data_IF_332859905817
#
_entry.id   IF_332859905817
#
_cell.length_a   1.000
_cell.length_b   1.000
_cell.length_c   1.000
_cell.angle_alpha   90.00
_cell.angle_beta   90.00
_cell.angle_gamma   90.00
#
_symmetry.space_group_name_H-M   'P 1'
#
loop_
_entity.id
_entity.type
_entity.pdbx_description
1 polymer ?
#
# COMPACT_ATOMS: atom_id res chain seq x y z
N UNK A 1 9.69 28.22 34.89
CA UNK A 1 9.28 27.84 33.80
C UNK A 1 10.19 26.60 33.60
N UNK A 2 9.78 25.48 34.63
CA UNK A 2 10.87 24.27 34.06
C UNK A 2 10.58 23.40 33.19
N UNK A 3 11.22 23.33 31.98
CA UNK A 3 10.78 22.18 31.03
C UNK A 3 11.09 20.67 31.84
N UNK A 4 10.11 19.99 31.58
CA UNK A 4 10.08 18.71 31.83
C UNK A 4 10.84 18.03 30.70
N UNK A 5 11.63 17.52 30.42
CA UNK A 5 12.68 16.73 29.39
C UNK A 5 12.25 15.56 29.59
N UNK A 6 11.42 14.61 28.56
CA UNK A 6 10.88 13.61 28.13
C UNK A 6 11.83 13.16 28.18
N UNK A 7 12.54 11.77 28.93
CA UNK A 7 13.37 11.20 28.55
C UNK A 7 13.32 10.07 27.42
N UNK A 8 14.13 10.75 26.55
CA UNK A 8 13.86 9.62 25.46
C UNK A 8 14.15 8.12 25.80
N UNK A 9 13.13 7.01 25.70
CA UNK A 9 13.47 6.24 26.14
C UNK A 9 14.95 5.26 24.74
N UNK A 10 15.59 5.48 24.99
CA UNK A 10 16.44 4.86 24.42
C UNK A 10 16.70 3.15 23.79
N UNK A 11 15.35 2.81 23.44
CA UNK A 11 15.23 1.26 22.98
C UNK A 11 15.96 1.08 21.79
N UNK A 12 17.11 0.39 22.67
CA UNK A 12 18.40 -0.78 21.28
C UNK A 12 17.16 -1.20 20.63
N UNK A 13 17.23 -1.23 19.42
CA UNK A 13 16.52 -1.84 18.52
C UNK A 13 17.15 -3.32 18.25
N UNK A 14 15.99 -4.03 18.41
CA UNK A 14 15.75 -5.90 18.64
C UNK A 14 16.33 -6.44 17.24
N UNK A 15 17.48 -6.74 17.16
CA UNK A 15 18.16 -7.10 16.11
C UNK A 15 18.32 -8.59 15.87
N UNK A 16 17.66 -9.20 14.47
CA UNK A 16 17.34 -10.93 14.84
C UNK A 16 18.09 -11.52 13.68
N UNK A 17 18.74 -12.42 14.19
CA UNK A 17 19.52 -13.06 12.67
C UNK A 17 18.14 -14.18 11.98
N UNK A 18 17.59 -14.53 10.82
CA UNK A 18 16.88 -15.27 10.52
C UNK A 18 16.67 -15.56 9.14
N UNK A 19 15.49 -16.48 8.87
CA UNK A 19 15.11 -16.40 7.33
C UNK A 19 13.94 -15.87 6.79
N UNK A 20 13.92 -14.81 6.38
CA UNK A 20 13.16 -13.73 5.81
C UNK A 20 12.36 -14.73 4.02
N UNK A 21 11.42 -15.18 3.86
CA UNK A 21 10.83 -15.64 3.02
C UNK A 21 9.93 -14.64 2.14
N UNK A 22 10.50 -14.45 1.18
CA UNK A 22 9.58 -13.59 0.24
C UNK A 22 8.62 -14.05 -1.07
N UNK A 23 7.23 -13.23 -0.75
CA UNK A 23 6.70 -13.87 -1.94
C UNK A 23 5.56 -12.78 -2.50
N UNK A 24 5.70 -13.07 -4.03
CA UNK A 24 4.79 -11.84 -4.41
C UNK A 24 3.06 -12.18 -4.68
N UNK A 25 2.30 -11.67 -4.44
CA UNK A 25 1.32 -11.77 -4.17
C UNK A 25 0.02 -11.17 -5.24
N UNK A 26 -0.91 -11.52 -6.07
CA UNK A 26 -1.47 -10.27 -6.64
C UNK A 26 -2.99 -10.12 -6.04
N UNK A 27 -2.47 -8.85 -5.72
CA UNK A 27 -3.79 -8.25 -4.68
C UNK A 27 -4.80 -7.93 -5.80
N UNK A 28 -5.68 -7.28 -5.51
CA UNK A 28 -6.38 -6.30 -6.24
C UNK A 28 -5.77 -4.73 -6.69
N UNK A 29 -5.20 -4.69 -5.94
CA UNK A 29 -4.62 -3.16 -6.13
C UNK A 29 -2.77 -3.74 -6.77
N UNK A 30 -3.06 -4.58 -7.66
CA UNK A 30 -1.49 -5.02 -8.34
C UNK A 30 -0.94 -6.11 -7.36
N UNK A 31 1.12 -6.18 -7.65
CA UNK A 31 1.40 -7.44 -6.84
C UNK A 31 2.09 -6.49 -5.95
N UNK A 32 2.06 -7.12 -4.83
CA UNK A 32 2.67 -7.18 -3.37
C UNK A 32 3.21 -8.10 -2.98
N UNK A 33 4.35 -7.86 -1.99
CA UNK A 33 5.57 -8.74 -1.43
C UNK A 33 4.83 -8.91 -0.10
N UNK A 34 5.01 -10.14 0.43
CA UNK A 34 4.53 -10.65 1.91
C UNK A 34 6.00 -11.49 2.19
N UNK A 35 6.21 -10.99 3.16
CA UNK A 35 7.49 -11.61 4.28
C UNK A 35 6.87 -12.84 5.36
N UNK A 36 7.47 -14.08 5.30
CA UNK A 36 7.42 -14.70 6.45
C UNK A 36 9.03 -14.95 7.16
N UNK A 37 9.30 -14.19 8.25
CA UNK A 37 10.11 -14.35 8.68
C UNK A 37 10.48 -15.27 9.71
N UNK A 38 11.39 -16.35 9.57
CA UNK A 38 11.40 -17.36 10.75
C UNK A 38 12.71 -17.41 11.60
N UNK A 39 12.73 -16.61 12.80
CA UNK A 39 14.11 -16.58 13.73
C UNK A 39 13.76 -16.87 14.75
N UNK A 40 14.36 -16.47 15.97
CA UNK A 40 14.27 -16.98 17.20
C UNK A 40 13.54 -17.06 17.98
N UNK A 41 12.88 -15.86 18.08
CA UNK A 41 11.94 -15.37 18.43
C UNK A 41 10.13 -16.24 18.49
N UNK A 42 10.15 -16.80 16.41
CA UNK A 42 9.10 -17.69 16.22
C UNK A 42 9.05 -17.46 14.70
N UNK A 43 7.88 -17.03 14.77
CA UNK A 43 7.30 -16.96 12.78
C UNK A 43 6.49 -15.86 13.03
N UNK A 44 6.96 -15.15 11.81
CA UNK A 44 6.33 -13.96 11.69
C UNK A 44 5.94 -13.17 10.14
N UNK A 45 4.67 -12.98 10.02
CA UNK A 45 4.07 -12.10 8.74
C UNK A 45 4.47 -10.80 9.04
N UNK A 46 5.83 -10.56 7.81
CA UNK A 46 5.33 -9.09 7.54
C UNK A 46 4.95 -8.58 6.44
N UNK A 47 4.76 -7.60 6.63
CA UNK A 47 4.13 -6.60 5.34
C UNK A 47 4.66 -5.71 5.68
N UNK A 48 5.98 -5.13 5.50
CA UNK A 48 6.48 -3.65 4.86
C UNK A 48 6.63 -3.69 4.18
N UNK A 49 6.14 -1.82 3.55
CA UNK A 49 6.95 -1.06 2.19
C UNK A 49 8.31 -1.72 1.76
N UNK A 50 9.25 -1.73 2.70
CA UNK A 50 10.95 -1.99 1.86
C UNK A 50 11.03 -3.33 1.14
N UNK A 51 9.80 -4.82 1.53
CA UNK A 51 9.69 -5.80 0.74
C UNK A 51 9.34 -5.81 -0.44
N UNK A 52 8.77 -4.69 -1.34
CA UNK A 52 8.52 -4.25 -2.33
C UNK A 52 9.33 -4.66 -3.39
N UNK A 53 10.22 -3.52 -2.79
CA UNK A 53 11.85 -3.15 -3.73
C UNK A 53 12.69 -5.09 -4.33
N UNK A 54 12.60 -5.93 -3.03
CA UNK A 54 13.01 -7.14 -3.31
C UNK A 54 12.28 -8.06 -4.15
N UNK A 55 12.86 -8.97 -4.84
CA UNK A 55 12.08 -9.84 -5.88
C UNK A 55 11.78 -10.91 -4.90
N UNK A 56 11.13 -12.08 -5.00
CA UNK A 56 10.68 -12.88 -4.77
C UNK A 56 11.54 -14.37 -4.72
N UNK A 57 11.54 -14.59 -3.29
CA UNK A 57 13.20 -15.30 -2.75
C UNK A 57 13.10 -16.08 -1.46
N UNK A 58 14.05 -16.53 -0.65
CA UNK A 58 14.18 -17.33 0.61
C UNK A 58 15.36 -16.32 0.66
N UNK A 59 15.23 -15.10 1.57
CA UNK A 59 16.89 -14.45 2.25
C UNK A 59 16.83 -14.89 3.75
N UNK A 60 18.46 -15.43 3.86
CA UNK A 60 19.12 -15.17 5.17
C UNK A 60 19.86 -13.50 5.26
N UNK A 61 19.35 -13.53 6.46
CA UNK A 61 19.23 -11.75 7.17
C UNK A 61 19.47 -11.89 8.60
N UNK A 62 19.74 -10.38 9.22
CA UNK A 62 19.80 -9.91 9.98
C UNK A 62 18.62 -8.51 9.93
N UNK A 63 17.59 -8.91 10.76
CA UNK A 63 16.67 -8.00 10.82
C UNK A 63 16.47 -7.05 11.93
N UNK A 64 15.83 -6.06 11.83
CA UNK A 64 15.96 -4.88 12.93
C UNK A 64 14.40 -4.41 13.41
N UNK A 65 14.20 -4.94 14.03
CA UNK A 65 12.58 -5.29 14.74
C UNK A 65 12.30 -4.42 15.41
N UNK A 66 11.31 -3.41 14.75
CA UNK A 66 10.30 -2.27 15.56
C UNK A 66 9.91 -2.14 17.02
N UNK A 67 8.82 -3.45 15.78
CA UNK A 67 7.81 -3.75 16.95
C UNK A 67 6.95 -5.28 16.40
N UNK A 68 6.65 -6.22 17.40
CA UNK A 68 6.18 -7.15 16.77
C UNK A 68 4.19 -6.70 17.42
N UNK A 69 3.37 -7.14 17.04
CA UNK A 69 1.79 -6.99 17.12
C UNK A 69 1.19 -7.94 16.52
N UNK A 70 0.12 -8.30 17.34
CA UNK A 70 -1.03 -9.37 16.71
C UNK A 70 -2.00 -8.43 16.08
N UNK A 71 -2.72 -8.76 14.77
CA UNK A 71 -2.86 -8.72 14.13
C UNK A 71 -4.72 -9.51 13.95
N UNK A 72 -5.77 -9.24 14.27
CA UNK A 72 -6.86 -9.83 14.33
C UNK A 72 -7.68 -9.01 13.42
N UNK A 73 -8.36 -10.31 12.10
CA UNK A 73 -9.39 -9.87 11.14
C UNK A 73 -10.57 -11.04 11.83
N UNK A 74 -11.83 -10.05 11.63
CA UNK A 74 -13.20 -10.51 11.64
C UNK A 74 -13.08 -11.32 10.52
N UNK A 75 -13.15 -12.91 10.41
CA UNK A 75 -13.86 -14.05 9.29
C UNK A 75 -15.53 -13.40 9.12
N UNK A 76 -15.83 -13.98 7.84
CA UNK A 76 -17.57 -14.15 7.63
C UNK A 76 -18.30 -14.99 8.68
N UNK A 77 -17.63 -15.34 9.08
CA UNK A 77 -18.20 -16.89 10.07
C UNK A 77 -18.34 -16.35 11.66
N UNK A 78 -18.25 -15.29 11.83
CA UNK A 78 -18.19 -14.79 13.22
C UNK A 78 -16.39 -15.07 14.32
N UNK A 79 -15.71 -15.98 13.93
CA UNK A 79 -14.46 -15.77 13.88
C UNK A 79 -13.54 -14.89 14.11
N UNK A 80 -12.51 -14.83 15.06
CA UNK A 80 -11.16 -13.77 14.64
C UNK A 80 -10.13 -14.57 14.86
N UNK A 81 -9.26 -14.49 13.48
CA UNK A 81 -8.08 -15.21 13.02
C UNK A 81 -7.17 -14.11 13.77
N UNK A 82 -6.12 -14.26 14.14
CA UNK A 82 -4.93 -13.71 14.84
C UNK A 82 -3.58 -13.76 14.09
N UNK A 83 -3.05 -13.39 13.19
CA UNK A 83 -1.67 -13.06 12.35
C UNK A 83 -0.72 -12.39 13.20
N UNK A 84 0.63 -12.98 13.71
CA UNK A 84 1.65 -12.34 14.38
C UNK A 84 2.42 -11.76 13.21
N UNK A 85 2.37 -10.10 13.54
CA UNK A 85 3.28 -9.16 12.44
C UNK A 85 4.21 -8.63 13.22
N UNK A 86 5.55 -8.75 12.46
CA UNK A 86 6.55 -7.69 12.68
C UNK A 86 6.52 -6.64 11.90
N UNK A 87 7.09 -5.49 12.30
CA UNK A 87 7.67 -4.47 11.45
C UNK A 87 8.82 -4.04 11.30
N UNK A 88 9.85 -3.91 10.63
CA UNK A 88 10.71 -3.50 10.41
C UNK A 88 11.50 -2.20 10.43
N UNK A 89 12.84 -2.15 10.76
CA UNK A 89 13.23 -0.79 11.02
C UNK A 89 14.24 -0.91 9.73
N UNK A 90 14.81 -2.39 9.34
CA UNK A 90 15.73 -2.32 8.92
C UNK A 90 15.91 -4.49 8.63
N UNK A 91 16.59 -4.12 7.44
CA UNK A 91 17.11 -5.80 7.29
C UNK A 91 18.22 -5.54 6.57
N UNK A 92 19.20 -6.49 6.64
CA UNK A 92 20.55 -6.74 5.95
C UNK A 92 20.21 -7.94 5.42
N UNK A 93 20.41 -8.37 4.19
CA UNK A 93 20.65 -9.58 3.12
C UNK A 93 21.41 -10.24 3.11
N UNK A 94 21.77 -11.04 3.59
CA UNK A 94 23.60 -11.83 2.85
C UNK A 94 23.57 -12.78 1.46
N UNK A 95 21.95 -13.39 1.02
CA UNK A 95 22.10 -13.93 -0.26
C UNK A 95 20.29 -14.30 -0.29
N UNK A 96 20.06 -14.65 -1.38
CA UNK A 96 19.05 -15.06 -2.20
C UNK A 96 19.21 -16.71 -2.72
N UNK A 97 18.20 -17.19 -1.93
CA UNK A 97 18.15 -18.78 -2.25
C UNK A 97 16.88 -18.89 -3.01
N UNK A 98 16.40 -20.25 -4.38
CA UNK A 98 15.14 -20.14 -4.94
C UNK A 98 14.11 -20.73 -3.80
N UNK A 99 13.02 -19.84 -4.13
CA UNK A 99 11.82 -20.38 -3.03
C UNK A 99 11.30 -21.69 -3.03
N UNK A 100 11.24 -22.78 -1.85
CA UNK A 100 10.99 -24.34 -2.59
C UNK A 100 9.27 -24.12 -1.96
N UNK A 101 8.95 -25.36 -2.97
CA UNK A 101 7.30 -25.16 -3.55
C UNK A 101 6.79 -25.34 -1.96
N UNK A 102 7.40 -26.01 -1.00
CA UNK A 102 6.90 -26.20 0.40
C UNK A 102 6.39 -24.59 1.14
N UNK A 103 7.56 -24.11 0.78
CA UNK A 103 7.79 -22.53 1.61
C UNK A 103 6.47 -21.41 0.87
N UNK A 104 6.06 -22.26 -0.60
CA UNK A 104 4.55 -21.41 -1.71
C UNK A 104 3.72 -21.93 -1.06
N UNK A 105 3.75 -23.01 -0.14
CA UNK A 105 2.54 -23.73 -0.10
C UNK A 105 1.90 -22.85 1.83
N UNK A 106 3.05 -22.28 2.41
CA UNK A 106 3.15 -21.87 3.97
C UNK A 106 2.43 -20.31 3.46
N UNK A 107 2.35 -20.01 2.28
CA UNK A 107 1.48 -18.70 1.90
C UNK A 107 -0.12 -18.78 1.95
N UNK A 108 -1.05 -19.08 2.83
CA UNK A 108 -2.16 -19.19 2.47
C UNK A 108 -3.27 -18.50 1.35
N UNK A 109 -4.04 -19.13 0.87
CA UNK A 109 -4.75 -18.38 -0.32
C UNK A 109 -5.52 -16.99 0.18
N UNK A 110 -5.55 -16.67 2.06
CA UNK A 110 -5.98 -15.51 2.07
C UNK A 110 -5.20 -14.71 2.82
N UNK A 111 -4.24 -14.28 2.01
CA UNK A 111 -3.44 -13.28 2.38
C UNK A 111 -3.92 -12.04 1.67
N UNK A 112 -4.87 -10.90 2.34
CA UNK A 112 -5.08 -9.68 1.80
C UNK A 112 -3.82 -8.90 1.57
N UNK A 113 -4.36 -7.88 0.70
CA UNK A 113 -3.58 -7.13 -0.05
C UNK A 113 -2.93 -5.95 1.28
N UNK A 114 -2.01 -5.82 2.06
CA UNK A 114 -1.93 -5.06 2.88
C UNK A 114 -2.70 -3.28 3.08
N UNK A 115 -2.72 -2.84 1.40
CA UNK A 115 -3.46 -1.72 1.15
C UNK A 115 -5.07 -1.52 1.53
N UNK A 116 -5.60 -2.80 1.54
CA UNK A 116 -7.22 -2.92 1.52
C UNK A 116 -7.23 -3.03 2.96
N UNK A 117 -6.21 -3.84 4.03
CA UNK A 117 -6.22 -3.61 5.44
C UNK A 117 -6.13 -2.62 6.02
N UNK A 118 -5.53 -1.47 5.19
CA UNK A 118 -5.20 -0.51 5.64
C UNK A 118 -6.41 0.66 5.93
N UNK A 119 -7.10 0.54 4.58
CA UNK A 119 -8.58 1.35 4.19
C UNK A 119 -9.95 0.46 4.94
N UNK A 120 -9.77 -0.92 5.47
CA UNK A 120 -10.55 -1.62 5.67
C UNK A 120 -10.80 -1.41 7.16
N UNK A 121 -9.59 -0.31 7.97
CA UNK A 121 -9.72 0.17 9.31
C UNK A 121 -10.86 1.25 9.57
N UNK A 122 -11.64 2.20 7.97
CA UNK A 122 -12.97 2.64 8.53
C UNK A 122 -13.98 1.95 9.04
N UNK A 123 -15.04 2.18 10.20
CA UNK A 123 -15.86 1.74 10.04
C UNK A 123 -17.06 1.74 9.37
N UNK A 124 -16.69 0.67 8.68
CA UNK A 124 -18.18 0.27 7.24
C UNK A 124 -19.61 1.18 8.37
N UNK A 125 -19.63 2.20 7.88
CA UNK A 125 -20.79 2.82 8.02
C UNK A 125 -22.07 1.63 7.43
N UNK A 126 -23.22 1.07 8.16
CA UNK A 126 -23.65 0.19 8.21
C UNK A 126 -24.76 0.60 6.89
N UNK A 127 -24.70 -0.33 5.73
CA UNK A 127 -25.39 0.33 5.08
C UNK A 127 -27.10 0.14 5.48
N UNK A 128 -27.69 1.44 5.80
CA UNK A 128 -28.71 1.69 6.37
C UNK A 128 -30.39 0.80 5.56
N UNK A 129 -30.18 -0.57 5.31
CA UNK A 129 -31.56 -1.36 4.75
C UNK A 129 -32.54 -0.11 5.26
N UNK A 130 -33.69 0.13 3.96
CA UNK A 130 -34.40 1.15 3.85
C UNK A 130 -35.89 0.82 4.87
N UNK A 131 -36.15 1.03 5.22
CA UNK A 131 -37.53 1.34 6.39
C UNK A 131 -38.78 0.56 5.72
N UNK A 132 -39.01 -0.57 6.23
CA UNK A 132 -40.53 -1.41 5.78
C UNK A 132 -41.86 -0.56 6.98
N UNK A 133 -41.96 0.25 7.07
CA UNK A 133 -43.04 -0.05 7.61
C UNK A 133 -44.49 0.51 6.82
N UNK A 134 -45.98 -0.02 7.57
CA UNK A 134 -47.06 -0.18 6.91
C UNK A 134 -47.80 1.25 6.49
N UNK A 135 -48.69 1.19 5.53
CA UNK A 135 -50.05 2.22 5.89
C UNK A 135 -50.69 1.06 6.73
N UNK A 136 -51.77 2.24 7.23
CA UNK A 136 -53.17 2.88 5.90
C UNK A 136 -53.31 4.51 6.31
N UNK A 137 -54.12 5.33 6.33
CA UNK A 137 -55.30 5.75 5.35
C UNK A 137 -55.34 6.80 4.82
N UNK A 138 -56.71 7.11 3.63
CA UNK A 138 -56.88 7.91 3.09
C UNK A 138 -58.03 8.60 4.16
N UNK A 139 -58.68 9.94 4.21
CA UNK A 139 -59.33 10.39 2.33
C UNK A 139 -59.18 12.34 2.94
N UNK A 140 -58.74 13.17 1.49
CA UNK A 140 -59.94 13.88 0.75
C UNK A 140 -59.62 15.49 0.88
N UNK A 141 -58.85 16.12 0.31
CA UNK A 141 -60.17 17.14 -0.49
C UNK A 141 -58.81 18.27 -1.17
N UNK A 142 -58.64 17.92 -2.42
CA UNK A 142 -59.62 19.29 -3.08
C UNK A 142 -58.93 20.36 -3.47
N UNK A 143 -58.28 21.06 -4.92
CA UNK A 143 -58.42 22.55 -5.48
C UNK A 143 -57.29 23.45 -5.05
N UNK A 144 -56.80 23.60 -5.86
CA UNK A 144 -56.25 25.01 -6.56
C UNK A 144 -55.54 25.31 -7.09
N UNK A 145 -54.88 25.52 -7.90
CA UNK A 145 -54.87 26.60 -9.43
C UNK A 145 -54.32 27.70 -8.60
N UNK A 146 -52.83 28.57 -9.30
CA UNK A 146 -52.66 29.54 -9.46
C UNK A 146 -51.15 29.84 -10.33
N UNK A 147 -51.74 29.45 -11.39
CA UNK A 147 -50.30 30.42 -12.01
C UNK A 147 -51.25 31.79 -12.26
N UNK A 148 -50.19 32.67 -12.10
CA UNK A 148 -49.87 33.57 -13.27
C UNK A 148 -48.28 34.28 -13.48
N UNK A 149 -48.06 34.07 -14.56
CA UNK A 149 -47.04 34.72 -14.92
C UNK A 149 -46.11 36.08 -14.51
N UNK A 150 -44.53 35.47 -14.77
CA UNK A 150 -43.74 36.22 -15.00
C UNK A 150 -42.49 35.76 -15.33
N UNK A 151 -42.39 35.85 -16.98
CA UNK A 151 -41.19 35.41 -17.34
C UNK A 151 -39.90 36.92 -17.69
N UNK A 152 -39.07 37.18 -16.73
CA UNK A 152 -38.25 37.35 -17.15
C UNK A 152 -36.88 36.64 -16.78
N UNK A 153 -36.24 36.09 -18.18
CA UNK A 153 -35.24 35.42 -18.25
C UNK A 153 -34.13 37.20 -18.47
N UNK A 154 -33.16 36.81 -17.68
CA UNK A 154 -31.36 37.62 -18.04
C UNK A 154 -30.59 36.66 -17.70
N UNK A 155 -29.38 36.28 -18.12
CA UNK A 155 -28.32 36.12 -18.12
C UNK A 155 -28.12 34.71 -17.89
N UNK A 156 -27.25 35.17 -19.40
CA UNK A 156 -26.85 34.04 -19.81
C UNK A 156 -25.10 33.76 -18.96
N UNK A 157 -25.02 32.66 -18.39
CA UNK A 157 -23.76 33.01 -17.92
C UNK A 157 -23.11 30.81 -18.36
N UNK A 158 -22.16 31.10 -19.54
CA UNK A 158 -21.44 29.44 -20.30
C UNK A 158 -21.22 28.95 -19.31
N UNK A 159 -21.74 27.69 -18.93
CA UNK A 159 -20.67 26.58 -18.62
C UNK A 159 -19.72 26.22 -18.60
N UNK A 160 -18.89 26.47 -17.52
CA UNK A 160 -17.00 26.17 -18.18
C UNK A 160 -17.32 24.49 -18.30
N UNK A 161 -16.50 24.21 -19.59
CA UNK A 161 -15.99 22.96 -19.61
C UNK A 161 -15.81 21.98 -18.67
N UNK A 162 -16.38 21.77 -18.57
CA UNK A 162 -15.53 19.93 -17.65
C UNK A 162 -14.03 19.79 -18.43
N UNK A 163 -12.82 20.19 -18.20
CA UNK A 163 -11.74 19.95 -18.30
C UNK A 163 -12.00 18.13 -17.98
N UNK A 164 -12.16 17.59 -18.86
CA UNK A 164 -11.29 15.97 -18.98
C UNK A 164 -9.47 16.32 -18.46
N UNK A 165 -9.33 15.54 -17.75
CA UNK A 165 -7.55 15.43 -17.38
C UNK A 165 -7.38 14.81 -18.79
N UNK A 166 -7.07 15.71 -19.42
CA UNK A 166 -5.84 15.57 -21.03
C UNK A 166 -4.41 14.85 -20.20
N UNK A 167 -4.86 13.62 -20.54
CA UNK A 167 -3.82 12.65 -19.93
C UNK A 167 -2.61 12.93 -21.23
N UNK A 168 -1.97 13.65 -20.89
CA UNK A 168 -0.83 14.41 -21.73
C UNK A 168 -0.03 15.21 -21.33
N UNK A 169 0.37 14.60 -20.05
CA UNK A 169 1.78 15.41 -19.73
C UNK A 169 2.88 14.14 -19.96
N UNK A 170 3.61 14.86 -20.63
CA UNK A 170 4.57 14.01 -21.13
C UNK A 170 5.21 12.90 -20.04
N UNK A 171 5.90 11.97 -20.39
CA UNK A 171 5.97 10.54 -19.48
C UNK A 171 7.24 11.50 -18.41
N UNK A 172 7.83 12.20 -19.12
CA UNK A 172 8.91 13.34 -18.16
C UNK A 172 8.35 14.02 -16.95
N UNK A 173 7.08 14.35 -17.04
CA UNK A 173 6.27 15.30 -16.42
C UNK A 173 5.67 14.83 -15.36
N UNK A 174 5.25 13.57 -15.18
CA UNK A 174 4.53 12.36 -14.67
C UNK A 174 5.51 11.46 -13.59
N UNK A 175 6.60 11.14 -13.90
CA UNK A 175 8.10 10.80 -13.62
C UNK A 175 8.90 11.68 -12.53
N UNK A 176 8.57 13.39 -13.31
CA UNK A 176 9.10 13.50 -12.01
C UNK A 176 8.43 14.30 -10.67
N UNK A 177 7.33 14.00 -11.04
CA UNK A 177 5.68 14.19 -9.85
C UNK A 177 6.19 12.97 -8.88
N UNK A 178 6.58 11.89 -9.51
CA UNK A 178 6.46 10.25 -8.61
C UNK A 178 7.74 10.72 -8.12
N UNK A 179 9.18 10.70 -8.35
CA UNK A 179 10.09 10.73 -8.05
C UNK A 179 10.86 12.12 -7.00
N UNK A 180 10.26 13.27 -7.40
CA UNK A 180 10.08 14.34 -6.66
C UNK A 180 11.89 14.85 -6.94
N UNK A 181 12.51 14.93 -5.72
CA UNK A 181 13.59 15.17 -5.24
C UNK A 181 14.43 14.09 -5.68
N UNK A 182 14.17 12.85 -6.12
CA UNK A 182 14.72 11.94 -6.62
C UNK A 182 15.05 12.26 -8.55
N UNK A 183 14.63 13.16 -8.99
CA UNK A 183 14.24 13.76 -10.47
C UNK A 183 15.64 14.56 -10.76
N UNK A 184 16.34 14.31 -11.97
CA UNK A 184 16.67 13.41 -12.76
C UNK A 184 16.90 12.42 -12.27
N UNK A 185 16.69 11.14 -12.65
CA UNK A 185 17.20 9.49 -12.40
C UNK A 185 18.65 9.55 -12.81
N UNK A 186 19.80 9.03 -11.95
CA UNK A 186 21.19 9.22 -12.01
C UNK A 186 21.46 7.63 -12.81
N UNK A 187 22.59 7.22 -12.56
CA UNK A 187 23.17 5.93 -13.13
C UNK A 187 22.59 4.54 -11.93
N UNK A 188 22.67 5.55 -10.64
CA UNK A 188 22.03 4.58 -9.21
C UNK A 188 21.08 5.18 -8.61
N UNK A 189 20.12 4.88 -7.95
CA UNK A 189 19.11 5.28 -7.33
C UNK A 189 18.36 4.51 -6.10
N UNK A 190 18.65 5.28 -4.95
CA UNK A 190 17.83 4.62 -3.86
C UNK A 190 16.55 4.57 -3.69
N UNK A 191 15.82 4.06 -3.32
CA UNK A 191 14.44 4.45 -2.57
C UNK A 191 14.05 4.65 -1.35
N UNK A 192 13.54 5.32 -0.74
CA UNK A 192 13.04 5.45 0.13
C UNK A 192 12.12 4.87 0.93
N UNK A 193 12.50 3.56 2.11
CA UNK A 193 11.07 2.50 2.00
C UNK A 193 10.31 3.57 2.89
N UNK A 194 10.35 4.65 3.40
CA UNK A 194 9.38 4.97 4.75
C UNK A 194 8.17 5.83 3.61
N UNK A 195 8.53 5.92 2.86
CA UNK A 195 7.16 6.53 1.96
C UNK A 195 6.11 5.57 1.76
N UNK A 196 5.19 6.03 2.01
CA UNK A 196 3.96 5.53 1.62
C UNK A 196 3.82 4.43 0.73
N UNK A 197 3.32 3.19 0.72
CA UNK A 197 3.30 1.77 0.03
C UNK A 197 3.03 2.21 -1.54
N UNK A 198 1.99 2.66 -1.47
CA UNK A 198 1.21 2.79 -3.09
C UNK A 198 2.20 3.63 -3.65
N UNK A 199 2.73 4.85 -3.19
CA UNK A 199 3.97 5.44 -4.15
C UNK A 199 5.41 5.04 -4.42
N UNK A 200 5.71 3.87 -3.18
CA UNK A 200 6.72 2.71 -3.44
C UNK A 200 6.76 1.87 -4.46
N UNK A 201 5.58 1.41 -4.80
CA UNK A 201 4.98 0.30 -5.70
C UNK A 201 5.49 1.30 -7.24
N UNK A 202 4.42 2.31 -7.11
CA UNK A 202 4.60 2.95 -8.66
C UNK A 202 5.63 3.54 -8.93
N UNK A 203 6.97 3.84 -7.89
CA UNK A 203 8.21 4.16 -8.11
C UNK A 203 9.21 3.15 -8.94
N UNK A 204 9.89 1.69 -7.54
CA UNK A 204 9.74 0.14 -8.27
C UNK A 204 9.25 -0.13 -9.89
N UNK A 205 7.51 0.21 -10.22
CA UNK A 205 7.19 -0.35 -11.34
C UNK A 205 7.96 0.77 -12.52
N UNK A 206 7.87 2.03 -12.18
CA UNK A 206 8.54 2.87 -13.39
C UNK A 206 10.19 2.95 -13.26
N UNK A 207 10.85 2.30 -12.51
CA UNK A 207 12.15 1.88 -12.34
C UNK A 207 12.16 0.66 -12.88
N UNK A 208 11.42 -0.15 -13.39
CA UNK A 208 11.67 -1.82 -13.91
C UNK A 208 11.14 -1.32 -15.43
N UNK A 209 10.08 -0.20 -16.14
CA UNK A 209 10.11 0.02 -17.74
C UNK A 209 11.69 0.73 -17.71
N UNK A 210 11.87 1.66 -16.73
CA UNK A 210 13.30 1.82 -17.32
C UNK A 210 14.41 1.47 -17.65
N UNK A 211 14.44 0.39 -16.85
CA UNK A 211 15.30 -0.49 -17.55
C UNK A 211 16.25 -0.78 -15.98
N UNK A 212 16.02 -0.30 -14.54
CA UNK A 212 16.86 -0.22 -13.49
C UNK A 212 16.73 -1.76 -13.18
N UNK A 213 17.88 -2.27 -12.58
CA UNK A 213 17.62 -3.69 -11.90
C UNK A 213 18.08 -3.30 -9.96
N UNK A 214 17.38 -3.69 -9.63
CA UNK A 214 17.90 -3.58 -7.94
C UNK A 214 19.46 -4.55 -7.66
N UNK A 215 19.94 -3.88 -6.42
CA UNK A 215 20.80 -4.54 -6.01
C UNK A 215 20.46 -4.28 -4.59
N UNK A 216 20.04 -5.96 -3.91
CA UNK A 216 19.38 -6.02 -2.67
C UNK A 216 21.21 -6.23 -1.76
N UNK A 217 21.91 -6.04 -2.11
CA UNK A 217 22.86 -5.95 -1.04
C UNK A 217 22.97 -4.48 -0.83
N UNK A 218 23.39 -3.22 -1.90
CA UNK A 218 23.37 -2.11 -1.70
C UNK A 218 22.17 -0.85 -1.56
N UNK A 219 21.17 -2.04 -1.59
CA UNK A 219 19.47 -1.59 -1.49
C UNK A 219 19.59 -0.10 -2.55
N UNK A 220 20.11 -0.47 -3.82
CA UNK A 220 20.15 1.12 -5.04
C UNK A 220 19.77 0.15 -6.30
N UNK A 221 19.06 0.99 -6.86
CA UNK A 221 18.65 0.66 -8.38
C UNK A 221 19.52 1.07 -9.44
N UNK A 222 19.92 -0.21 -10.29
CA UNK A 222 21.12 1.16 -10.89
C UNK A 222 20.72 1.07 -12.23
N UNK A 223 20.57 1.13 -13.93
CA UNK A 223 20.64 0.94 -14.96
C UNK A 223 21.46 0.10 -15.71
N UNK A 224 21.14 -1.55 -15.53
CA UNK A 224 21.79 -2.16 -16.41
C UNK A 224 21.94 -1.96 -17.80
N UNK A 225 23.31 -1.48 -17.80
CA UNK A 225 23.38 -0.92 -19.54
C UNK A 225 23.68 -2.40 -19.85
N UNK A 226 23.00 -2.31 -20.98
CA UNK A 226 22.48 -3.15 -22.06
C UNK A 226 24.52 -3.65 -22.43
N UNK A 227 24.41 -4.89 -22.14
CA UNK A 227 26.02 -5.82 -22.76
C UNK A 227 26.29 -5.30 -24.39
N UNK A 228 26.46 -4.57 -24.77
CA UNK A 228 26.80 -4.39 -26.50
C UNK A 228 27.60 -6.13 -26.48
N UNK A 229 26.62 -6.63 -27.34
CA UNK A 229 27.45 -7.82 -28.32
C UNK A 229 28.41 -6.71 -29.23
N UNK A 230 29.73 -7.57 -28.94
CA UNK A 230 30.93 -6.48 -29.78
C UNK A 230 30.31 -7.10 -31.58
#
# INVERSE_FOLDING_TARGET
MAATSASETSVSPIVVPGQLTLRTIHGRNGKFNVGKLECQLGKFTIKDAELEQYPEGKYRGEFVLRYIFLKGYPVSDGSMRFEMRANLDGMTLFGIDKLSKAEVHSFAPQEVDPLDEEQGTQPAATPAKPTKASKPANPASVQALSDPLVDTTPFGVDAPPTVAPTSSGSAEDGDAALFGILWPLGESVKLDSTIDRRTLRAQIARLGELGYALDFKTQEWSREAELQPA
#
